data_IF_420529373769
#
_entry.id   IF_420529373769
#
_cell.length_a   1.000
_cell.length_b   1.000
_cell.length_c   1.000
_cell.angle_alpha   90.00
_cell.angle_beta   90.00
_cell.angle_gamma   90.00
#
_symmetry.space_group_name_H-M   'P 1'
#
loop_
_entity.id
_entity.type
_entity.pdbx_description
1 polymer ?
#
# COMPACT_ATOMS: atom_id res chain seq x y z
N UNK A 1 -8.90 2.79 -9.57
CA UNK A 1 -9.30 2.36 -8.50
C UNK A 1 -8.42 2.13 -7.16
N UNK A 2 -9.63 2.47 -5.76
CA UNK A 2 -8.68 2.48 -4.92
C UNK A 2 -8.67 1.48 -4.15
N UNK A 3 -7.28 1.38 -3.14
CA UNK A 3 -7.11 -0.27 -2.32
C UNK A 3 -6.64 -0.22 -1.12
N UNK A 4 -7.00 -0.82 -0.53
CA UNK A 4 -6.04 -0.77 1.11
C UNK A 4 -4.79 -1.92 0.41
N UNK A 5 -3.27 -2.02 0.85
CA UNK A 5 -2.27 -2.94 0.65
C UNK A 5 -2.28 -3.38 2.08
N UNK A 6 -2.18 -4.73 2.46
CA UNK A 6 -1.48 -5.11 3.76
C UNK A 6 -0.04 -4.86 3.87
N UNK A 7 0.48 -4.52 4.97
CA UNK A 7 2.06 -4.64 5.29
C UNK A 7 2.71 -5.57 4.79
N UNK A 8 2.33 -6.47 4.50
CA UNK A 8 3.34 -7.82 3.61
C UNK A 8 3.48 -7.27 2.33
N UNK A 9 2.42 -7.05 1.88
CA UNK A 9 2.50 -6.79 0.70
C UNK A 9 3.60 -5.60 0.00
N UNK A 10 3.34 -4.51 0.96
CA UNK A 10 4.28 -3.33 0.81
C UNK A 10 5.89 -3.86 1.07
N UNK A 11 5.88 -4.50 2.08
CA UNK A 11 7.21 -4.96 2.41
C UNK A 11 7.91 -6.14 1.41
N UNK A 12 6.95 -7.17 0.85
CA UNK A 12 7.25 -7.45 -0.45
C UNK A 12 7.70 -7.07 -1.86
N UNK A 13 6.42 -6.06 -2.21
CA UNK A 13 6.94 -5.13 -3.34
C UNK A 13 8.30 -4.47 -3.13
N UNK A 14 8.54 -3.63 -1.96
CA UNK A 14 9.74 -2.74 -2.08
C UNK A 14 10.70 -3.80 -1.99
N UNK A 15 10.60 -4.58 -1.21
CA UNK A 15 12.39 -5.84 -0.66
C UNK A 15 12.48 -6.40 -1.86
N UNK A 16 11.76 -7.46 -2.73
CA UNK A 16 12.10 -8.29 -3.38
C UNK A 16 11.37 -8.47 -4.93
N UNK A 17 10.01 -7.35 -4.84
CA UNK A 17 9.83 -6.99 -6.14
C UNK A 17 8.31 -8.27 -6.59
N UNK A 18 8.09 -9.18 -7.45
CA UNK A 18 7.65 -9.58 -7.90
C UNK A 18 6.20 -9.58 -8.37
N UNK A 19 5.03 -10.56 -7.85
CA UNK A 19 3.53 -9.72 -8.20
C UNK A 19 3.12 -8.38 -6.91
N UNK A 20 3.81 -8.95 -6.01
CA UNK A 20 3.69 -7.16 -5.23
C UNK A 20 4.46 -6.33 -5.25
N UNK A 21 5.61 -6.16 -6.00
CA UNK A 21 5.95 -4.91 -7.15
C UNK A 21 5.54 -4.79 -8.37
N UNK A 22 4.65 -5.67 -9.03
CA UNK A 22 3.61 -4.91 -10.06
C UNK A 22 2.17 -4.08 -9.57
N UNK A 23 2.00 -4.71 -8.16
CA UNK A 23 0.83 -3.61 -8.09
C UNK A 23 1.84 -2.91 -7.30
N UNK A 24 2.78 -2.06 -6.69
CA UNK A 24 3.58 -1.17 -6.68
C UNK A 24 3.68 -0.37 -7.73
N UNK A 25 3.93 -0.90 -8.71
CA UNK A 25 4.08 -0.32 -10.31
C UNK A 25 2.75 0.10 -10.71
N UNK A 26 1.85 -0.35 -10.58
CA UNK A 26 0.67 0.04 -10.80
C UNK A 26 0.17 0.88 -10.65
N UNK A 27 0.49 1.39 -9.15
CA UNK A 27 0.64 2.54 -8.02
C UNK A 27 1.21 4.02 -9.12
N UNK A 28 2.42 3.75 -8.73
CA UNK A 28 3.30 4.86 -9.33
C UNK A 28 2.96 5.19 -10.76
N UNK A 29 2.29 4.13 -11.79
CA UNK A 29 1.74 5.06 -13.13
C UNK A 29 0.61 5.26 -12.83
N UNK A 30 -0.01 5.38 -11.75
CA UNK A 30 -1.45 6.13 -11.55
C UNK A 30 -2.65 4.94 -12.19
N UNK A 31 -2.53 3.80 -12.27
CA UNK A 31 -3.36 2.87 -12.27
C UNK A 31 -4.22 2.85 -11.18
N UNK A 32 -3.76 2.60 -9.86
CA UNK A 32 -4.38 2.18 -8.80
C UNK A 32 -3.95 3.47 -8.06
N UNK A 33 -4.82 3.75 -6.85
CA UNK A 33 -4.45 4.62 -6.08
C UNK A 33 -4.21 3.76 -4.43
N UNK A 34 -3.56 3.69 -3.66
CA UNK A 34 -2.81 3.15 -2.13
C UNK A 34 -3.40 4.30 -1.19
N UNK A 35 -4.47 3.74 -0.46
CA UNK A 35 -5.00 4.30 0.74
C UNK A 35 -4.77 3.79 1.83
N UNK A 36 -4.76 4.33 3.04
CA UNK A 36 -5.08 3.85 4.36
C UNK A 36 -5.97 4.48 5.41
N UNK A 37 -6.73 3.37 5.90
CA UNK A 37 -8.21 3.97 6.45
C UNK A 37 -7.45 4.86 7.69
N UNK A 38 -8.12 6.12 8.02
CA UNK A 38 -8.39 6.99 9.01
C UNK A 38 -7.80 6.31 10.18
N UNK A 39 -9.25 5.42 10.62
CA UNK A 39 -9.26 4.68 11.58
C UNK A 39 -7.87 3.63 11.90
N UNK A 40 -6.95 3.30 10.94
CA UNK A 40 -6.32 2.27 11.49
C UNK A 40 -5.21 3.54 11.82
N UNK A 41 -4.85 4.48 11.28
CA UNK A 41 -3.97 5.77 11.89
C UNK A 41 -4.19 6.34 13.19
N UNK A 42 -5.14 6.29 13.43
CA UNK A 42 -5.68 7.21 14.55
C UNK A 42 -5.40 6.55 15.95
N UNK A 43 -5.25 4.83 15.57
CA UNK A 43 -4.96 3.81 17.09
C UNK A 43 -3.55 3.76 17.13
N UNK A 44 -2.32 3.98 16.40
CA UNK A 44 -1.37 4.35 16.94
C UNK A 44 -0.30 5.83 16.73
N UNK A 45 -1.09 7.21 16.20
CA UNK A 45 -0.76 8.40 15.76
C UNK A 45 -1.73 9.29 16.91
N UNK A 46 -2.85 9.26 17.58
CA UNK A 46 -3.11 10.18 18.66
C UNK A 46 -2.73 11.16 19.19
N UNK A 47 -2.85 11.79 19.03
CA UNK A 47 -2.01 13.27 20.15
C UNK A 47 -3.17 13.10 21.15
#
# INVERSE_FOLDING_TARGET
MKVVLDVNVWISGLLWGGVPGKILKLAKNQKITIITPQEFLSRYFNE
#
